data_IF_515313666077
#
_entry.id   IF_515313666077
#
_cell.length_a   1.000
_cell.length_b   1.000
_cell.length_c   1.000
_cell.angle_alpha   90.00
_cell.angle_beta   90.00
_cell.angle_gamma   90.00
#
_symmetry.space_group_name_H-M   'P 1'
#
loop_
_entity.id
_entity.type
_entity.pdbx_description
1 polymer ?
#
# COMPACT_ATOMS: atom_id res chain seq x y z
N UNK A 1 25.54 -12.95 0.56
CA UNK A 1 25.95 -12.40 0.25
C UNK A 1 25.21 -12.82 -1.26
N UNK A 2 25.01 -12.17 -2.06
CA UNK A 2 24.44 -13.05 -3.86
C UNK A 2 24.02 -11.27 -4.63
N UNK A 3 23.24 -11.52 -5.54
CA UNK A 3 22.73 -10.50 -6.33
C UNK A 3 21.67 -9.26 -5.64
N UNK A 4 20.85 -10.10 -4.50
CA UNK A 4 20.56 -8.68 -3.45
C UNK A 4 21.05 -7.45 -3.05
N UNK A 5 23.01 -8.06 -2.13
CA UNK A 5 23.61 -7.36 -1.92
C UNK A 5 24.05 -6.41 -2.59
N UNK A 6 24.35 -7.09 -3.89
CA UNK A 6 24.87 -6.14 -4.85
C UNK A 6 23.79 -4.88 -5.41
N UNK A 7 22.57 -5.88 -5.36
CA UNK A 7 21.17 -4.29 -5.73
C UNK A 7 21.33 -3.50 -4.99
N UNK A 8 21.67 -3.91 -3.23
CA UNK A 8 21.21 -3.04 -1.98
C UNK A 8 22.73 -1.81 -2.20
N UNK A 9 23.63 -2.33 -2.61
CA UNK A 9 24.85 -1.54 -2.31
C UNK A 9 25.17 -0.54 -3.83
N UNK A 10 24.49 -0.87 -4.64
CA UNK A 10 23.78 -0.40 -6.40
C UNK A 10 23.03 0.94 -5.65
N UNK A 11 21.71 0.63 -5.34
CA UNK A 11 20.62 1.21 -4.75
C UNK A 11 21.11 2.41 -3.83
N UNK A 12 22.06 1.91 -3.05
CA UNK A 12 22.48 3.02 -1.46
C UNK A 12 23.21 3.96 -2.37
N UNK A 13 24.64 3.80 -3.29
CA UNK A 13 25.13 4.52 -4.11
C UNK A 13 24.27 5.23 -5.15
N UNK A 14 23.25 4.84 -5.63
CA UNK A 14 22.55 5.61 -6.54
C UNK A 14 22.14 6.89 -6.01
N UNK A 15 21.06 6.70 -4.36
CA UNK A 15 20.62 7.39 -3.75
C UNK A 15 21.92 8.46 -3.06
N UNK A 16 22.61 8.31 -2.69
CA UNK A 16 23.66 8.68 -2.11
C UNK A 16 24.22 9.87 -3.16
N UNK A 17 24.62 9.47 -4.31
CA UNK A 17 24.88 10.57 -5.76
C UNK A 17 23.72 11.33 -6.31
N UNK A 18 22.62 11.06 -5.78
CA UNK A 18 21.38 11.96 -6.23
C UNK A 18 20.85 13.00 -4.92
N UNK A 19 20.90 11.90 -3.72
CA UNK A 19 20.57 13.24 -2.80
C UNK A 19 21.43 14.04 -2.75
N UNK A 20 22.76 13.81 -2.67
CA UNK A 20 24.11 14.86 -2.09
C UNK A 20 23.78 15.86 -3.16
N UNK A 21 23.76 15.54 -4.35
CA UNK A 21 23.46 16.50 -5.43
C UNK A 21 22.16 17.82 -5.78
N UNK A 22 20.69 16.91 -4.40
CA UNK A 22 20.08 17.91 -4.52
C UNK A 22 20.39 19.60 -3.58
N UNK A 23 19.46 20.23 -3.81
CA UNK A 23 19.41 21.44 -2.62
C UNK A 23 18.60 20.43 -1.69
N UNK A 24 18.34 21.16 -0.17
CA UNK A 24 17.29 20.91 0.70
C UNK A 24 16.27 21.04 0.03
N UNK A 25 15.76 19.87 0.43
CA UNK A 25 14.19 19.22 0.28
C UNK A 25 12.85 19.84 1.16
N UNK A 26 12.09 20.41 1.79
CA UNK A 26 10.78 20.57 2.55
C UNK A 26 10.28 19.16 2.72
N UNK A 27 10.21 18.31 1.50
CA UNK A 27 9.09 17.60 1.45
C UNK A 27 9.49 16.66 0.54
N UNK A 28 9.70 14.88 0.39
CA UNK A 28 10.07 14.23 -0.05
C UNK A 28 8.58 12.94 0.00
N UNK A 29 8.33 12.58 -1.25
CA UNK A 29 7.14 11.92 -1.44
C UNK A 29 7.93 10.25 -1.71
N UNK A 30 7.67 8.63 -1.50
CA UNK A 30 7.88 7.94 -1.88
C UNK A 30 6.83 6.38 -1.92
N UNK A 31 6.50 5.77 -3.27
CA UNK A 31 5.68 4.41 -2.96
C UNK A 31 6.74 3.61 -1.73
N UNK A 32 5.76 3.32 -0.67
CA UNK A 32 6.14 2.72 -0.01
C UNK A 32 5.81 1.46 0.03
N UNK A 33 6.24 0.36 -0.55
CA UNK A 33 6.23 -0.99 0.00
C UNK A 33 7.41 -2.61 0.74
N UNK A 34 7.77 -1.38 1.42
CA UNK A 34 9.06 -1.75 2.69
C UNK A 34 10.39 -3.02 1.76
N UNK A 35 10.39 -2.31 0.44
CA UNK A 35 11.43 -2.49 -0.06
C UNK A 35 13.26 -2.14 0.61
N UNK A 36 13.91 -2.58 -0.11
CA UNK A 36 15.18 -2.64 0.90
C UNK A 36 15.75 -1.35 0.31
N UNK A 37 15.55 -0.74 -1.21
CA UNK A 37 15.65 0.83 -1.17
C UNK A 37 15.49 1.88 -0.67
N UNK A 38 13.98 1.53 0.22
CA UNK A 38 13.41 2.35 1.09
C UNK A 38 13.98 3.03 2.69
N UNK A 39 14.41 1.76 3.20
CA UNK A 39 15.89 1.91 4.37
C UNK A 39 17.17 2.87 3.47
N UNK A 40 17.88 2.83 2.52
CA UNK A 40 18.83 3.52 1.56
C UNK A 40 18.43 4.84 1.77
N UNK A 41 17.40 5.18 0.61
CA UNK A 41 16.61 6.49 0.48
C UNK A 41 16.20 6.87 2.13
N UNK A 42 15.79 6.59 3.15
CA UNK A 42 14.98 7.08 4.32
C UNK A 42 16.63 7.92 5.44
N UNK A 43 17.29 6.46 5.21
CA UNK A 43 18.85 6.71 5.82
C UNK A 43 19.41 8.20 5.13
N UNK A 44 19.71 8.23 3.87
CA UNK A 44 20.46 8.99 3.37
C UNK A 44 19.17 10.46 3.54
N UNK A 45 18.50 10.55 3.22
CA UNK A 45 17.21 11.85 3.27
C UNK A 45 17.47 12.42 5.04
N UNK A 46 17.99 11.40 6.11
CA UNK A 46 18.01 11.85 7.27
C UNK A 46 19.37 12.67 7.21
N UNK A 47 20.27 12.39 6.93
CA UNK A 47 21.92 11.93 6.65
C UNK A 47 21.70 13.29 6.10
N UNK A 48 21.51 13.79 5.19
CA UNK A 48 21.45 14.73 4.01
C UNK A 48 20.80 16.18 4.73
N UNK A 49 19.71 16.02 5.94
CA UNK A 49 19.58 16.90 6.35
C UNK A 49 18.06 17.36 5.89
N UNK A 50 17.82 16.71 5.08
CA UNK A 50 16.24 16.93 4.22
C UNK A 50 15.07 17.01 5.11
N UNK A 51 14.11 18.10 5.07
CA UNK A 51 13.01 17.81 6.47
C UNK A 51 11.97 16.47 6.01
N UNK A 52 10.75 16.64 5.98
CA UNK A 52 9.69 15.23 6.07
C UNK A 52 9.89 14.59 4.22
N UNK A 53 9.93 13.40 4.70
CA UNK A 53 9.57 12.38 3.21
C UNK A 53 8.66 11.35 3.81
N UNK A 54 7.61 11.05 3.26
CA UNK A 54 6.06 10.21 3.16
C UNK A 54 6.17 9.72 2.84
N UNK A 55 6.57 8.55 3.18
CA UNK A 55 5.81 6.43 2.73
C UNK A 55 4.68 6.79 2.15
N UNK A 56 4.11 6.47 1.21
CA UNK A 56 2.74 6.30 0.51
C UNK A 56 2.52 4.66 0.26
N UNK A 57 1.89 4.06 1.14
CA UNK A 57 1.40 2.53 0.63
C UNK A 57 0.62 2.40 -0.30
N UNK A 58 0.53 2.21 -1.53
CA UNK A 58 -0.05 2.23 -2.78
C UNK A 58 -1.16 1.46 -2.67
N UNK A 59 -1.17 0.10 -2.06
CA UNK A 59 -1.45 -1.08 -2.34
C UNK A 59 -2.56 -1.46 -1.11
N UNK A 60 -3.82 -1.88 -1.24
CA UNK A 60 -4.66 -2.55 -0.01
C UNK A 60 -3.80 -3.52 0.82
N UNK A 61 -3.61 -3.35 2.56
CA UNK A 61 -3.27 -3.39 3.17
C UNK A 61 -4.22 -4.70 3.70
N UNK A 62 -3.60 -6.35 3.39
CA UNK A 62 -3.93 -7.57 3.81
C UNK A 62 -3.82 -7.71 4.82
N UNK A 63 -4.42 -8.77 5.57
CA UNK A 63 -4.43 -9.01 7.01
C UNK A 63 -3.16 -9.77 7.51
N UNK A 64 -2.72 -10.63 6.38
CA UNK A 64 -0.81 -11.12 6.33
C UNK A 64 -0.19 -10.40 5.92
N UNK A 65 -0.54 -9.24 5.65
CA UNK A 65 0.82 -8.10 5.22
C UNK A 65 1.61 -8.03 6.00
N UNK A 66 2.73 -9.17 6.26
CA UNK A 66 4.07 -8.21 7.48
C UNK A 66 4.57 -7.29 6.89
N UNK A 67 4.54 -6.64 5.87
CA UNK A 67 5.24 -5.62 4.96
C UNK A 67 5.46 -4.30 6.22
N UNK A 68 4.74 -4.24 6.85
CA UNK A 68 4.94 -2.65 7.47
C UNK A 68 4.73 -3.46 8.94
N UNK A 69 4.90 -4.37 9.44
CA UNK A 69 4.59 -5.30 10.75
C UNK A 69 6.04 -4.96 11.17
N UNK A 70 6.79 -3.74 11.92
CA UNK A 70 8.00 -4.00 12.12
C UNK A 70 8.08 -4.37 13.95
N UNK A 71 9.28 -4.56 14.73
CA UNK A 71 9.23 -4.98 15.90
C UNK A 71 8.98 -3.32 16.70
N UNK A 72 8.15 -3.36 17.80
CA UNK A 72 7.62 -2.13 18.47
C UNK A 72 8.97 -1.58 18.87
N UNK A 73 10.04 -2.04 19.20
CA UNK A 73 11.45 -1.39 19.24
C UNK A 73 11.39 0.04 18.24
N UNK A 74 11.45 -0.58 17.27
CA UNK A 74 12.06 0.13 15.98
C UNK A 74 11.45 1.44 15.87
N UNK A 75 10.27 1.90 16.62
CA UNK A 75 9.29 3.14 17.18
C UNK A 75 10.09 3.40 18.17
N UNK A 76 10.03 3.00 19.44
CA UNK A 76 10.99 3.59 20.48
C UNK A 76 11.98 4.76 20.45
N UNK A 77 11.60 5.77 20.97
CA UNK A 77 12.54 6.97 21.08
C UNK A 77 13.92 6.69 22.13
N UNK A 78 13.64 6.00 23.05
CA UNK A 78 14.87 5.26 23.06
C UNK A 78 15.77 4.71 22.49
N UNK A 79 15.59 4.12 21.85
CA UNK A 79 16.50 3.45 20.73
C UNK A 79 17.23 4.66 19.96
N UNK A 80 18.97 4.55 20.69
CA UNK A 80 19.96 5.07 19.11
C UNK A 80 20.09 4.87 18.40
N UNK A 81 19.91 3.62 18.19
CA UNK A 81 19.88 3.38 16.69
C UNK A 81 18.54 3.36 16.20
N UNK A 82 18.23 4.70 15.66
CA UNK A 82 16.63 4.87 14.75
C UNK A 82 17.13 4.14 13.45
N UNK A 83 16.06 2.78 13.30
CA UNK A 83 15.71 2.50 12.29
C UNK A 83 15.11 3.39 10.79
N UNK A 84 15.84 3.33 9.54
CA UNK A 84 15.69 4.21 8.69
C UNK A 84 14.27 3.98 8.38
N UNK A 85 13.12 5.42 8.58
CA UNK A 85 12.06 4.87 8.58
C UNK A 85 11.55 6.76 7.82
N UNK A 86 10.24 6.55 7.43
CA UNK A 86 9.41 7.94 6.79
C UNK A 86 9.14 8.41 8.26
N UNK A 87 9.15 9.70 8.05
CA UNK A 87 8.13 11.07 8.49
C UNK A 87 6.92 10.73 9.04
N UNK A 88 6.37 10.27 7.88
CA UNK A 88 4.97 10.08 8.01
C UNK A 88 4.60 8.95 7.24
N UNK A 89 3.38 8.08 7.06
CA UNK A 89 3.00 7.59 6.20
C UNK A 89 1.87 7.74 6.22
N UNK A 90 1.32 8.34 4.90
CA UNK A 90 0.19 8.43 4.34
C UNK A 90 -0.77 7.53 4.08
N UNK A 91 -1.61 7.07 5.08
CA UNK A 91 -2.52 5.48 4.84
C UNK A 91 -3.92 6.22 3.97
N UNK A 92 -4.20 5.11 3.14
CA UNK A 92 -5.73 5.59 2.51
C UNK A 92 -7.31 5.18 2.68
N UNK A 93 -7.44 4.57 3.97
CA UNK A 93 -8.34 4.23 4.77
C UNK A 93 -8.62 4.00 5.87
N UNK A 94 -9.61 3.88 6.93
CA UNK A 94 -9.47 3.60 8.43
C UNK A 94 -9.15 2.04 7.94
N UNK A 95 -9.58 1.48 7.00
CA UNK A 95 -9.23 -0.31 7.52
C UNK A 95 -7.37 -0.34 7.53
N UNK A 96 -7.08 0.39 6.83
CA UNK A 96 -5.50 0.81 6.84
C UNK A 96 -4.90 1.12 7.97
N UNK A 97 -5.96 2.41 8.78
CA UNK A 97 -5.38 2.74 10.00
C UNK A 97 -5.40 1.99 10.99
N UNK A 98 -6.98 0.63 10.89
CA UNK A 98 -6.39 0.09 11.94
C UNK A 98 -5.47 -0.97 12.07
N UNK A 99 -5.58 -1.59 10.41
CA UNK A 99 -4.21 -2.68 10.50
C UNK A 99 -2.77 -2.06 11.16
N UNK A 100 -2.67 -0.66 10.67
CA UNK A 100 -1.29 -0.32 11.90
C UNK A 100 -1.37 0.38 13.23
N UNK A 101 -2.74 0.06 13.72
CA UNK A 101 -3.14 0.65 15.14
C UNK A 101 -2.33 -1.38 15.90
N UNK A 102 -3.19 -2.02 15.08
CA UNK A 102 -2.66 -3.63 15.54
C UNK A 102 -1.46 -4.00 15.51
N UNK A 103 -0.92 -3.55 14.28
CA UNK A 103 0.78 -3.93 14.56
C UNK A 103 1.90 -2.73 15.45
N UNK A 104 1.09 -1.85 16.34
CA UNK A 104 1.29 -1.05 17.27
C UNK A 104 2.60 0.18 16.90
N UNK A 105 1.96 0.45 15.71
CA UNK A 105 2.56 1.75 14.80
C UNK A 105 2.07 2.96 15.23
N UNK A 106 3.05 3.92 15.23
CA UNK A 106 2.81 5.24 16.46
C UNK A 106 1.48 6.01 15.50
N UNK A 107 0.54 6.07 16.46
CA UNK A 107 -0.46 7.15 15.28
C UNK A 107 -0.19 8.63 15.15
N UNK A 108 1.15 8.91 15.91
CA UNK A 108 1.44 10.19 15.41
C UNK A 108 2.09 10.38 13.86
N UNK A 109 2.75 8.96 13.58
CA UNK A 109 3.10 9.07 12.21
C UNK A 109 2.65 8.72 11.38
N UNK A 110 1.00 8.67 11.26
CA UNK A 110 0.22 8.06 10.32
C UNK A 110 -0.90 9.67 10.03
N UNK A 111 -0.88 9.63 8.41
CA UNK A 111 -1.51 10.44 8.24
C UNK A 111 -2.65 10.09 7.36
N UNK A 112 -4.21 10.33 7.55
CA UNK A 112 -5.19 9.67 6.60
C UNK A 112 -5.22 11.18 5.27
N UNK A 113 -5.22 9.77 4.42
CA UNK A 113 -5.24 11.04 2.85
C UNK A 113 -6.26 10.22 2.12
N UNK A 114 -6.63 10.98 0.93
CA UNK A 114 -7.60 10.32 0.12
C UNK A 114 -7.06 9.45 -0.88
N UNK A 115 -7.78 8.42 -0.78
CA UNK A 115 -6.89 7.41 -1.99
C UNK A 115 -7.20 7.69 -3.26
N UNK A 116 -6.38 8.35 -3.58
CA UNK A 116 -6.66 9.41 -5.29
C UNK A 116 -6.79 8.57 -6.78
N UNK A 117 -6.11 6.89 -6.13
CA UNK A 117 -6.79 5.72 -7.07
C UNK A 117 -7.81 5.15 -7.30
N UNK A 118 -9.09 5.16 -6.04
CA UNK A 118 -10.03 5.32 -6.46
C UNK A 118 -11.24 6.64 -6.55
N UNK A 119 -10.85 7.84 -7.09
CA UNK A 119 -11.58 8.61 -7.14
C UNK A 119 -12.59 9.02 -8.11
N UNK A 120 -12.32 8.39 -9.01
CA UNK A 120 -13.20 7.87 -10.34
C UNK A 120 -14.39 6.88 -9.37
N UNK A 121 -14.70 6.41 -8.58
CA UNK A 121 -15.55 5.80 -8.32
C UNK A 121 -16.39 6.70 -6.60
N UNK A 122 -15.44 7.98 -7.08
CA UNK A 122 -16.39 9.12 -6.23
C UNK A 122 -17.79 9.48 -7.43
N UNK A 123 -19.38 9.08 -6.49
CA UNK A 123 -20.19 9.19 -7.33
C UNK A 123 -20.59 10.73 -7.79
N UNK A 124 -19.76 10.97 -8.64
CA UNK A 124 -20.34 12.32 -9.36
C UNK A 124 -21.62 12.71 -9.05
N UNK A 125 -21.66 13.65 -8.27
CA UNK A 125 -23.09 14.11 -7.78
C UNK A 125 -24.36 14.36 -9.26
N UNK A 126 -24.75 13.17 -9.61
CA UNK A 126 -25.81 13.25 -11.15
C UNK A 126 -25.89 11.91 -11.50
N UNK A 127 -24.58 11.38 -11.87
CA UNK A 127 -24.58 10.37 -13.14
C UNK A 127 -24.85 8.54 -12.67
N UNK A 128 -25.28 8.38 -10.93
CA UNK A 128 -25.75 7.20 -10.83
C UNK A 128 -27.29 7.00 -10.85
N UNK A 129 -27.78 7.38 -11.91
CA UNK A 129 -29.30 6.94 -12.11
C UNK A 129 -29.63 5.48 -11.64
N UNK A 130 -30.05 5.69 -10.43
CA UNK A 130 -30.60 4.48 -9.58
C UNK A 130 -31.71 4.10 -10.84
N UNK A 131 -30.99 2.95 -11.59
CA UNK A 131 -32.12 2.33 -12.45
C UNK A 131 -33.04 1.67 -11.43
N UNK A 132 -34.32 2.18 -11.45
CA UNK A 132 -35.08 0.84 -10.68
C UNK A 132 -35.19 -0.18 -11.25
N UNK A 133 -34.40 -1.19 -10.65
CA UNK A 133 -34.53 -2.21 -10.85
C UNK A 133 -36.17 -2.67 -10.28
N UNK A 134 -36.73 -2.76 -11.23
CA UNK A 134 -38.60 -3.34 -10.56
C UNK A 134 -38.86 -4.22 -10.65
N UNK A 135 -37.84 -5.10 -11.16
CA UNK A 135 -37.62 -6.62 -10.88
C UNK A 135 -36.76 -7.21 -10.78
N UNK A 136 -37.32 -8.18 -9.21
CA UNK A 136 -36.36 -8.87 -8.11
C UNK A 136 -35.45 -9.82 -9.13
N UNK A 137 -34.52 -9.57 -9.94
CA UNK A 137 -33.56 -10.60 -10.56
C UNK A 137 -32.36 -10.77 -9.62
N UNK A 138 -32.13 -12.13 -8.90
CA UNK A 138 -31.07 -12.21 -8.46
C UNK A 138 -29.72 -12.27 -9.52
N UNK A 139 -29.24 -10.90 -8.82
CA UNK A 139 -27.58 -10.66 -9.66
C UNK A 139 -26.71 -11.44 -8.85
N UNK A 140 -25.70 -11.82 -9.82
CA UNK A 140 -24.38 -12.95 -9.42
C UNK A 140 -23.37 -12.60 -10.17
N UNK A 141 -22.64 -11.10 -8.85
CA UNK A 141 -21.72 -10.51 -9.99
C UNK A 141 -20.32 -11.92 -9.48
N UNK A 142 -19.40 -11.79 -10.62
CA UNK A 142 -18.22 -12.85 -10.89
C UNK A 142 -17.01 -11.63 -10.74
N UNK A 143 -16.24 -12.11 -10.30
CA UNK A 143 -14.63 -11.41 -10.29
C UNK A 143 -13.88 -12.29 -10.43
N UNK A 144 -13.40 -11.76 -11.42
CA UNK A 144 -12.23 -12.39 -11.88
C UNK A 144 -10.62 -12.56 -11.24
N UNK A 145 -9.71 -13.17 -11.52
CA UNK A 145 -8.47 -12.73 -11.04
C UNK A 145 -7.43 -12.38 -12.51
N UNK A 146 -6.38 -12.14 -11.79
CA UNK A 146 -5.13 -11.56 -13.34
C UNK A 146 -4.82 -12.89 -14.05
N UNK A 147 -4.14 -14.36 -13.46
CA UNK A 147 -4.38 -15.42 -13.73
C UNK A 147 -5.57 -16.01 -14.38
N UNK A 148 -5.31 -16.55 -15.73
CA UNK A 148 -6.32 -16.68 -16.75
C UNK A 148 -6.58 -18.33 -15.93
N UNK A 149 -5.58 -19.49 -15.65
CA UNK A 149 -5.56 -20.85 -14.85
C UNK A 149 -7.16 -20.24 -13.91
N UNK A 150 -7.17 -19.70 -12.78
CA UNK A 150 -7.92 -19.02 -11.89
C UNK A 150 -8.97 -18.89 -12.59
N UNK A 151 -9.07 -17.63 -13.64
CA UNK A 151 -10.14 -17.41 -14.11
C UNK A 151 -11.08 -19.01 -14.67
N UNK A 152 -10.46 -19.57 -15.26
CA UNK A 152 -10.85 -21.23 -15.95
C UNK A 152 -11.41 -21.99 -14.91
N UNK A 153 -10.94 -22.34 -13.50
CA UNK A 153 -11.24 -22.72 -12.92
C UNK A 153 -12.69 -22.19 -12.17
N UNK A 154 -12.68 -20.89 -12.06
CA UNK A 154 -13.61 -20.23 -11.70
C UNK A 154 -15.18 -20.26 -12.59
N UNK A 155 -14.88 -20.11 -13.88
CA UNK A 155 -15.91 -20.20 -14.59
C UNK A 155 -16.21 -21.52 -15.00
N UNK A 156 -15.90 -22.99 -14.34
CA UNK A 156 -16.00 -24.16 -14.44
C UNK A 156 -16.51 -24.21 -13.45
N UNK A 157 -16.19 -23.25 -12.20
CA UNK A 157 -16.91 -23.98 -11.49
C UNK A 157 -18.41 -23.36 -11.14
N UNK A 158 -18.60 -22.24 -12.01
CA UNK A 158 -20.05 -21.59 -12.01
C UNK A 158 -21.02 -22.54 -12.97
N UNK A 159 -20.64 -22.71 -14.41
CA UNK A 159 -20.90 -23.52 -14.82
C UNK A 159 -21.67 -24.56 -14.31
N UNK A 160 -20.73 -25.65 -13.58
CA UNK A 160 -21.16 -26.83 -13.63
C UNK A 160 -22.32 -26.68 -12.05
N UNK A 161 -21.82 -25.24 -11.32
CA UNK A 161 -23.18 -24.90 -10.12
C UNK A 161 -24.52 -24.24 -10.80
N UNK A 162 -24.53 -23.87 -12.32
CA UNK A 162 -25.89 -23.22 -13.04
C UNK A 162 -26.50 -24.18 -13.05
N UNK A 163 -26.08 -25.56 -13.38
CA UNK A 163 -26.74 -27.12 -13.78
C UNK A 163 -27.68 -27.42 -12.27
N UNK A 164 -27.49 -26.92 -11.37
CA UNK A 164 -27.61 -27.71 -10.18
C UNK A 164 -28.22 -26.60 -9.31
N UNK A 165 -28.31 -25.01 -10.04
CA UNK A 165 -29.52 -24.28 -9.23
C UNK A 165 -31.48 -24.65 -9.85
N UNK A 166 -32.10 -24.31 -8.72
CA UNK A 166 -33.39 -24.81 -8.94
C UNK A 166 -34.27 -23.80 -10.14
N UNK A 167 -34.50 -24.19 -11.02
CA UNK A 167 -35.23 -23.26 -12.04
C UNK A 167 -36.40 -22.45 -11.67
N UNK A 168 -36.43 -21.35 -11.48
CA UNK A 168 -37.22 -20.60 -10.87
C UNK A 168 -38.35 -20.20 -12.28
#
# INVERSE_FOLDING_TARGET
YGICAINNCLNLNLFLAAIKSLPNQSLGLYLQENQSWEVALNYLWKEYKHRNIVGVPHSTTRFWDLRYAHDPRVHSTKNTNNYPKPSLVAINGMSQRNYFKDISYPESELELVEALRYFHLEPHTGMIKKSSISEKKDLVLILGDYLLENNHKLINMIIRSAFSLPKT
#
